data_IF_671534532094
#
_entry.id   IF_671534532094
#
_cell.length_a   1.000
_cell.length_b   1.000
_cell.length_c   1.000
_cell.angle_alpha   90.00
_cell.angle_beta   90.00
_cell.angle_gamma   90.00
#
_symmetry.space_group_name_H-M   'P 1'
#
loop_
_entity.id
_entity.type
_entity.pdbx_description
1 polymer ?
#
# COMPACT_ATOMS: atom_id res chain seq x y z
N UNK A 1 -26.26 29.43 -42.99
CA UNK A 1 -25.54 30.14 -43.70
C UNK A 1 -24.08 29.69 -43.66
N UNK A 2 -24.08 29.43 -44.43
CA UNK A 2 -21.70 28.79 -45.00
C UNK A 2 -22.21 30.25 -46.38
N UNK A 3 -21.26 29.85 -47.31
CA UNK A 3 -19.77 29.55 -46.79
C UNK A 3 -18.72 30.37 -47.37
N UNK A 4 -17.64 29.78 -47.64
CA UNK A 4 -16.49 30.11 -48.56
C UNK A 4 -15.03 30.40 -48.06
N UNK A 5 -13.63 29.88 -48.15
CA UNK A 5 -13.68 29.52 -49.53
C UNK A 5 -12.35 30.51 -49.52
N UNK A 6 -11.26 30.34 -49.72
CA UNK A 6 -9.84 29.92 -50.56
C UNK A 6 -8.19 30.11 -50.29
N UNK A 7 -7.44 29.61 -50.99
CA UNK A 7 -6.85 28.63 -51.64
C UNK A 7 -5.72 28.82 -51.60
N UNK A 8 -4.84 27.27 -51.99
CA UNK A 8 -3.70 26.70 -52.52
C UNK A 8 -2.73 27.93 -53.31
N UNK A 9 -1.80 27.26 -53.32
CA UNK A 9 -0.28 27.31 -54.11
C UNK A 9 0.91 26.39 -53.62
N UNK A 10 1.05 25.51 -53.33
CA UNK A 10 2.21 24.56 -55.00
C UNK A 10 3.22 25.14 -55.19
N UNK A 11 4.20 24.58 -55.40
CA UNK A 11 5.54 23.86 -56.33
C UNK A 11 6.62 23.94 -55.49
N UNK A 12 7.26 22.49 -56.04
CA UNK A 12 7.31 21.65 -56.81
C UNK A 12 8.93 22.04 -57.00
N UNK A 13 10.03 20.94 -56.76
CA UNK A 13 10.79 20.15 -57.48
C UNK A 13 12.40 20.90 -58.17
N UNK A 14 13.55 20.69 -57.87
CA UNK A 14 13.95 19.30 -58.36
C UNK A 14 15.65 19.03 -57.99
N UNK A 15 15.68 18.32 -57.54
CA UNK A 15 16.83 16.72 -58.54
C UNK A 15 17.91 17.12 -58.74
N UNK A 16 18.70 15.72 -58.55
CA UNK A 16 19.81 15.08 -59.44
C UNK A 16 21.36 16.11 -59.45
N UNK A 17 22.09 15.37 -58.84
CA UNK A 17 22.50 13.89 -59.20
C UNK A 17 24.15 13.79 -58.68
N UNK A 18 24.38 12.58 -58.66
CA UNK A 18 25.50 11.67 -59.77
C UNK A 18 26.84 11.77 -59.28
N UNK A 19 27.80 10.92 -58.85
CA UNK A 19 29.13 10.45 -59.45
C UNK A 19 29.99 9.75 -58.58
N UNK A 20 30.44 8.99 -58.28
CA UNK A 20 31.92 8.45 -58.35
C UNK A 20 32.49 8.67 -59.24
N UNK A 21 34.09 8.22 -59.29
CA UNK A 21 34.45 7.29 -59.33
C UNK A 21 36.17 6.70 -58.89
N UNK A 22 36.26 5.89 -57.97
CA UNK A 22 37.66 4.76 -58.33
C UNK A 22 38.92 5.35 -58.59
N UNK A 23 39.95 5.20 -57.82
CA UNK A 23 40.94 4.64 -57.98
C UNK A 23 42.41 4.81 -56.97
N UNK A 24 43.14 3.68 -56.80
CA UNK A 24 44.28 3.34 -56.79
C UNK A 24 45.32 3.46 -55.51
N UNK A 25 45.63 2.48 -54.87
CA UNK A 25 46.84 2.27 -53.64
C UNK A 25 47.96 2.67 -54.98
N UNK A 26 49.40 2.61 -54.26
CA UNK A 26 50.09 1.53 -53.60
C UNK A 26 51.06 1.96 -52.79
N UNK A 27 51.42 1.17 -51.66
CA UNK A 27 53.04 0.69 -51.30
C UNK A 27 53.22 1.67 -50.04
N UNK A 28 53.97 1.08 -48.92
CA UNK A 28 54.96 1.03 -48.38
C UNK A 28 55.29 1.32 -46.39
N UNK A 29 54.58 0.57 -45.62
CA UNK A 29 56.18 0.50 -44.89
C UNK A 29 56.12 0.94 -43.42
N UNK A 30 56.22 0.13 -42.69
CA UNK A 30 56.51 0.32 -41.33
C UNK A 30 56.17 1.59 -40.43
N UNK A 31 56.09 1.46 -39.03
CA UNK A 31 55.91 2.74 -37.98
C UNK A 31 55.10 1.49 -37.07
N UNK A 32 55.60 0.86 -36.17
CA UNK A 32 54.68 0.43 -35.23
C UNK A 32 54.76 1.73 -33.95
N UNK A 33 53.89 2.29 -33.59
CA UNK A 33 53.77 3.28 -32.40
C UNK A 33 52.26 2.01 -31.62
N UNK A 34 53.49 1.36 -30.29
CA UNK A 34 51.93 1.42 -29.13
C UNK A 34 51.60 2.23 -28.57
N UNK A 35 50.26 2.81 -29.22
CA UNK A 35 49.92 3.63 -28.25
C UNK A 35 49.05 2.82 -27.01
N UNK A 36 49.20 3.12 -25.90
CA UNK A 36 48.51 3.09 -24.49
C UNK A 36 47.23 2.19 -24.60
N UNK A 37 46.82 0.83 -24.49
CA UNK A 37 45.86 0.03 -24.02
C UNK A 37 45.01 0.70 -23.30
N UNK A 38 43.61 0.96 -23.57
CA UNK A 38 42.83 1.33 -22.15
C UNK A 38 42.69 0.38 -20.76
N UNK A 39 42.90 0.84 -19.70
CA UNK A 39 42.47 -0.29 -18.69
C UNK A 39 41.90 -0.83 -18.75
N UNK A 40 42.15 -1.98 -18.80
CA UNK A 40 41.41 -3.35 -18.51
C UNK A 40 40.64 -3.22 -17.28
N UNK A 41 39.19 -3.04 -17.62
CA UNK A 41 38.19 -2.94 -16.14
C UNK A 41 38.67 -3.88 -15.16
N UNK A 42 38.50 -4.07 -13.81
CA UNK A 42 39.08 -5.06 -13.19
C UNK A 42 37.63 -6.66 -13.32
N UNK A 43 37.93 -7.26 -13.46
CA UNK A 43 37.39 -8.47 -13.70
C UNK A 43 36.41 -8.46 -11.95
N UNK A 44 35.49 -7.84 -11.95
CA UNK A 44 34.51 -8.34 -10.76
C UNK A 44 34.73 -10.04 -10.29
N UNK A 45 35.32 -9.98 -9.28
CA UNK A 45 35.60 -11.52 -8.77
C UNK A 45 34.75 -12.47 -8.29
N UNK A 46 33.56 -12.79 -8.78
CA UNK A 46 32.22 -13.30 -8.62
C UNK A 46 32.60 -14.57 -7.11
N UNK A 47 32.94 -13.81 -6.62
CA UNK A 47 32.80 -14.94 -5.29
C UNK A 47 31.67 -15.63 -4.74
N UNK A 48 31.70 -16.57 -5.14
CA UNK A 48 30.44 -17.74 -4.96
C UNK A 48 30.44 -17.96 -3.72
N UNK A 49 29.59 -17.34 -2.75
CA UNK A 49 29.42 -18.16 -1.35
C UNK A 49 28.28 -18.72 -1.13
N UNK A 50 28.23 -19.68 -0.71
CA UNK A 50 27.54 -20.85 -0.21
C UNK A 50 25.99 -19.76 0.89
N UNK A 51 25.28 -20.71 0.52
CA UNK A 51 23.89 -20.13 1.56
C UNK A 51 23.98 -21.11 2.42
N UNK A 52 24.82 -22.33 2.25
CA UNK A 52 24.73 -23.34 3.19
C UNK A 52 25.78 -22.64 4.18
N UNK A 53 27.01 -22.42 3.98
CA UNK A 53 28.01 -21.97 5.29
C UNK A 53 27.72 -20.61 5.85
N UNK A 54 26.49 -19.77 4.94
CA UNK A 54 25.66 -18.79 5.91
C UNK A 54 25.24 -19.10 6.85
N UNK A 55 24.55 -19.86 6.20
CA UNK A 55 23.06 -20.39 7.62
C UNK A 55 24.09 -21.26 8.56
N UNK A 56 25.29 -22.23 8.47
CA UNK A 56 26.22 -22.62 9.31
C UNK A 56 26.66 -21.50 10.09
N UNK A 57 27.29 -20.41 9.80
CA UNK A 57 28.30 -19.61 10.19
C UNK A 57 26.84 -18.83 11.27
N UNK A 58 25.48 -18.32 11.24
CA UNK A 58 24.55 -17.86 11.49
C UNK A 58 24.55 -18.67 12.81
N UNK A 59 23.95 -20.17 12.90
CA UNK A 59 24.04 -21.21 14.24
C UNK A 59 24.82 -21.39 15.00
N UNK A 60 25.84 -21.30 14.27
CA UNK A 60 27.43 -21.20 15.29
C UNK A 60 27.72 -19.58 16.32
N UNK A 61 27.13 -18.53 15.74
CA UNK A 61 27.57 -17.39 16.01
C UNK A 61 28.96 -16.66 15.73
N UNK A 62 29.56 -17.61 14.79
CA UNK A 62 30.65 -16.88 13.60
C UNK A 62 30.65 -16.16 13.01
N UNK A 63 30.03 -14.67 13.74
CA UNK A 63 30.06 -13.28 12.96
C UNK A 63 31.19 -12.70 13.09
N UNK A 64 31.68 -13.35 12.20
CA UNK A 64 33.23 -12.29 11.49
C UNK A 64 33.14 -11.07 11.27
N UNK A 65 32.77 -9.88 11.33
CA UNK A 65 32.52 -8.32 11.62
C UNK A 65 32.50 -7.81 9.67
N UNK A 66 33.01 -8.62 8.83
CA UNK A 66 33.41 -7.33 7.64
C UNK A 66 32.51 -8.22 6.38
N UNK A 67 32.55 -9.41 6.28
CA UNK A 67 31.88 -10.21 5.47
C UNK A 67 30.31 -10.57 5.19
N UNK A 68 29.74 -10.63 6.27
CA UNK A 68 28.53 -10.88 6.89
C UNK A 68 26.98 -9.88 5.85
N UNK A 69 27.61 -8.60 5.92
CA UNK A 69 26.14 -7.46 6.28
C UNK A 69 26.46 -6.94 4.61
N UNK A 70 27.37 -7.82 3.44
CA UNK A 70 26.76 -7.49 1.89
C UNK A 70 26.36 -8.75 1.73
N UNK A 71 26.37 -9.97 1.84
CA UNK A 71 26.06 -11.19 2.01
C UNK A 71 23.81 -10.72 1.95
N UNK A 72 24.12 -10.31 3.18
CA UNK A 72 22.26 -10.37 3.97
C UNK A 72 21.61 -9.69 2.75
N UNK A 73 22.21 -8.35 2.62
CA UNK A 73 21.41 -7.27 1.51
C UNK A 73 21.60 -8.31 -0.27
N UNK A 74 22.46 -9.02 -0.47
CA UNK A 74 22.26 -9.82 -1.55
C UNK A 74 20.93 -10.38 -1.32
N UNK A 75 21.16 -11.45 -0.14
CA UNK A 75 20.40 -12.09 0.28
C UNK A 75 18.96 -11.57 0.01
N UNK A 76 18.31 -10.62 0.94
CA UNK A 76 17.16 -9.81 0.88
C UNK A 76 16.84 -9.01 -0.64
N UNK A 77 17.82 -8.83 -1.50
CA UNK A 77 17.33 -8.39 -2.88
C UNK A 77 17.02 -9.41 -3.99
N UNK A 78 17.96 -10.76 -3.60
CA UNK A 78 17.34 -11.61 -4.56
C UNK A 78 16.09 -12.43 -4.00
N UNK A 79 15.62 -12.49 -2.80
CA UNK A 79 14.34 -13.09 -2.09
C UNK A 79 13.18 -12.36 -2.50
N UNK A 80 13.44 -10.81 -2.55
CA UNK A 80 12.60 -9.59 -2.83
C UNK A 80 11.76 -10.07 -4.44
N UNK A 81 12.76 -10.18 -5.27
CA UNK A 81 12.31 -10.14 -6.05
C UNK A 81 11.91 -11.51 -6.53
N UNK A 82 12.27 -12.44 -5.89
CA UNK A 82 11.88 -13.88 -5.84
C UNK A 82 10.34 -14.80 -5.69
N UNK A 83 10.45 -13.61 -4.31
CA UNK A 83 9.00 -14.07 -3.40
C UNK A 83 7.97 -14.21 -4.35
N UNK A 84 7.53 -12.59 -5.36
CA UNK A 84 6.12 -12.67 -5.74
C UNK A 84 6.07 -13.93 -7.11
N UNK A 85 7.25 -14.82 -7.59
CA UNK A 85 7.08 -15.52 -8.40
C UNK A 85 7.03 -16.83 -7.75
N UNK A 86 7.15 -16.85 -6.60
CA UNK A 86 7.15 -18.13 -5.83
C UNK A 86 5.76 -18.40 -4.84
N UNK A 87 5.31 -16.66 -4.58
CA UNK A 87 3.60 -17.43 -4.18
C UNK A 87 2.54 -18.35 -4.83
N UNK A 88 1.57 -18.68 -4.51
CA UNK A 88 0.29 -19.31 -5.26
C UNK A 88 -0.71 -18.69 -4.38
N UNK A 89 -1.83 -18.79 -4.67
CA UNK A 89 -3.07 -18.46 -4.25
C UNK A 89 -3.61 -19.21 -3.25
N UNK A 90 -4.07 -19.34 -1.80
CA UNK A 90 -4.97 -20.51 -1.41
C UNK A 90 -5.79 -19.21 -1.07
N UNK A 91 -7.14 -19.29 -1.56
CA UNK A 91 -8.60 -18.70 -1.19
C UNK A 91 -9.50 -19.30 0.18
N UNK A 92 -9.89 -18.31 1.02
CA UNK A 92 -10.11 -18.57 1.98
C UNK A 92 -11.55 -18.13 1.84
N UNK A 93 -12.48 -19.16 3.03
CA UNK A 93 -14.01 -18.85 2.82
C UNK A 93 -14.25 -18.04 3.84
N UNK A 94 -14.73 -16.60 3.71
CA UNK A 94 -15.08 -15.72 4.56
C UNK A 94 -16.90 -16.05 4.94
N UNK A 95 -17.56 -16.77 4.61
CA UNK A 95 -18.76 -16.72 4.28
C UNK A 95 -19.13 -15.64 3.94
N UNK A 96 -20.60 -15.48 3.93
CA UNK A 96 -21.59 -13.95 3.79
C UNK A 96 -21.33 -12.85 4.54
N UNK A 97 -19.83 -12.52 5.05
CA UNK A 97 -19.68 -11.17 4.83
C UNK A 97 -19.24 -10.46 3.91
N UNK A 98 -19.66 -9.05 3.64
CA UNK A 98 -19.19 -8.27 3.04
C UNK A 98 -17.76 -7.48 2.77
N UNK A 99 -17.41 -6.95 1.59
CA UNK A 99 -15.93 -6.42 1.49
C UNK A 99 -15.00 -6.14 2.24
N UNK A 100 -13.26 -6.46 2.40
CA UNK A 100 -12.90 -6.68 3.39
C UNK A 100 -12.14 -5.17 3.41
N UNK A 101 -12.07 -4.26 3.67
CA UNK A 101 -11.00 -2.64 3.70
C UNK A 101 -9.58 -2.65 4.21
N UNK A 102 -9.54 -3.29 5.60
CA UNK A 102 -8.64 -3.42 5.91
C UNK A 102 -8.06 -4.88 6.95
N UNK A 103 -6.79 -4.83 7.05
CA UNK A 103 -6.41 -6.41 7.84
C UNK A 103 -4.77 -6.13 7.73
N UNK A 104 -4.29 -7.15 9.25
CA UNK A 104 -3.47 -6.85 9.77
C UNK A 104 -2.71 -8.38 10.28
N UNK A 105 -1.63 -8.29 10.40
CA UNK A 105 -1.21 -10.18 10.65
C UNK A 105 -1.00 -9.47 12.06
N UNK A 106 -1.94 -10.74 13.40
CA UNK A 106 -1.43 -10.36 14.44
C UNK A 106 -0.66 -11.76 14.78
N UNK A 107 -0.78 -12.51 14.27
CA UNK A 107 0.46 -13.38 14.94
C UNK A 107 0.90 -14.65 13.42
N UNK A 108 1.61 -15.66 13.41
CA UNK A 108 1.90 -16.30 11.96
C UNK A 108 0.80 -16.74 11.32
N UNK A 109 -0.52 -16.93 12.59
CA UNK A 109 -1.52 -17.53 11.94
C UNK A 109 -3.21 -17.19 11.64
N UNK A 110 -3.20 -15.68 12.33
CA UNK A 110 -4.34 -14.75 12.29
C UNK A 110 -4.08 -13.28 11.84
N UNK A 111 -4.75 -13.11 11.45
CA UNK A 111 -5.20 -11.90 10.47
C UNK A 111 -6.66 -11.60 10.89
N UNK A 112 -6.14 -10.27 11.80
CA UNK A 112 -7.57 -9.63 12.05
C UNK A 112 -7.99 -8.18 10.61
N UNK A 113 -9.11 -8.67 10.56
CA UNK A 113 -9.83 -7.96 9.30
C UNK A 113 -11.14 -6.84 9.65
N UNK A 114 -11.22 -5.74 8.94
CA UNK A 114 -12.36 -4.71 9.13
C UNK A 114 -13.23 -4.86 7.62
N UNK A 115 -14.51 -4.43 8.09
CA UNK A 115 -15.19 -4.69 6.42
C UNK A 115 -15.87 -3.62 6.36
N UNK A 116 -16.54 -3.54 5.08
CA UNK A 116 -17.71 -2.30 4.76
C UNK A 116 -19.09 -2.54 5.24
N UNK A 117 -19.09 -3.32 5.92
CA UNK A 117 -20.35 -4.21 6.75
C UNK A 117 -20.26 -3.35 8.44
N UNK A 118 -19.52 -2.45 8.72
CA UNK A 118 -18.65 -2.76 9.89
C UNK A 118 -18.50 -3.92 10.94
N UNK A 119 -17.79 -5.04 10.58
CA UNK A 119 -17.43 -6.07 11.43
C UNK A 119 -16.35 -6.36 11.56
N UNK A 120 -16.06 -6.20 12.31
CA UNK A 120 -14.58 -6.83 13.18
C UNK A 120 -14.37 -8.44 12.93
N UNK A 121 -13.53 -8.94 12.78
CA UNK A 121 -13.44 -10.26 12.90
C UNK A 121 -11.40 -10.56 12.86
N UNK A 122 -11.40 -12.13 13.04
CA UNK A 122 -10.14 -12.48 13.12
C UNK A 122 -10.59 -13.55 11.90
N UNK A 123 -9.50 -14.04 10.99
CA UNK A 123 -8.85 -15.19 10.70
C UNK A 123 -8.12 -16.18 10.84
N UNK A 124 -8.42 -17.04 11.22
CA UNK A 124 -7.31 -18.11 11.30
C UNK A 124 -7.34 -18.77 9.67
N UNK A 125 -5.73 -18.27 9.12
CA UNK A 125 -5.48 -18.68 7.69
C UNK A 125 -5.01 -19.93 7.42
N UNK A 126 -4.72 -21.06 8.24
CA UNK A 126 -4.75 -22.55 8.29
C UNK A 126 -6.48 -23.27 8.61
N UNK A 127 -7.26 -22.88 9.12
CA UNK A 127 -8.57 -23.21 8.91
C UNK A 127 -9.87 -22.45 8.22
N UNK A 128 -9.27 -21.43 7.90
CA UNK A 128 -10.82 -20.39 7.65
C UNK A 128 -11.49 -20.23 8.70
N UNK A 129 -11.02 -20.97 9.59
CA UNK A 129 -12.32 -20.35 10.74
C UNK A 129 -12.12 -18.51 10.99
N UNK A 130 -13.70 -17.90 11.21
CA UNK A 130 -14.08 -16.59 11.18
C UNK A 130 -14.36 -16.25 13.15
N UNK A 131 -13.42 -15.37 13.86
CA UNK A 131 -14.46 -15.13 14.85
C UNK A 131 -14.56 -13.94 14.51
N UNK A 132 -16.11 -13.31 15.24
CA UNK A 132 -16.14 -12.24 15.23
C UNK A 132 -15.70 -11.72 16.18
N UNK A 133 -15.22 -10.36 16.27
CA UNK A 133 -14.98 -9.76 17.70
C UNK A 133 -16.29 -8.71 18.21
N UNK A 134 -16.78 -8.18 19.34
CA UNK A 134 -17.50 -7.29 19.35
C UNK A 134 -16.74 -6.01 19.27
N UNK A 135 -17.49 -4.87 18.83
CA UNK A 135 -17.32 -3.30 18.53
C UNK A 135 -17.77 -2.66 19.69
N UNK A 136 -16.42 -1.93 20.12
CA UNK A 136 -17.26 -1.01 21.26
C UNK A 136 -17.86 -0.06 20.77
N UNK A 137 -18.90 0.26 22.06
CA UNK A 137 -20.22 0.63 21.21
C UNK A 137 -20.28 2.32 22.41
N UNK A 138 -20.05 3.16 21.90
CA UNK A 138 -20.90 4.49 22.73
C UNK A 138 -22.59 4.07 22.99
N UNK A 139 -22.58 4.17 24.47
CA UNK A 139 -23.95 4.15 24.99
C UNK A 139 -24.82 5.64 25.00
N UNK A 140 -24.47 6.53 23.77
CA UNK A 140 -25.16 7.63 23.34
C UNK A 140 -25.02 7.24 21.77
N UNK A 141 -26.50 7.75 21.20
CA UNK A 141 -26.69 7.43 20.13
C UNK A 141 -25.71 8.68 18.83
N UNK A 142 -25.08 8.26 17.81
CA UNK A 142 -24.50 8.92 17.01
C UNK A 142 -24.80 10.37 16.96
N UNK A 143 -24.04 10.76 16.22
CA UNK A 143 -24.37 12.30 15.95
C UNK A 143 -25.68 12.15 15.03
N UNK A 144 -26.92 13.22 14.59
CA UNK A 144 -27.87 12.72 13.77
C UNK A 144 -27.21 13.08 12.18
N UNK A 145 -25.77 13.65 12.08
CA UNK A 145 -25.29 13.36 10.29
C UNK A 145 -24.62 11.94 10.09
N UNK A 146 -24.33 11.20 11.13
CA UNK A 146 -23.64 9.91 11.11
C UNK A 146 -24.64 9.04 10.37
N UNK A 147 -24.31 8.56 8.87
CA UNK A 147 -24.54 7.78 8.17
C UNK A 147 -24.46 6.46 8.56
N UNK A 148 -25.25 5.53 8.74
CA UNK A 148 -24.82 4.21 9.04
C UNK A 148 -24.56 3.26 8.05
N UNK A 149 -23.61 2.33 8.15
CA UNK A 149 -23.10 1.73 7.14
C UNK A 149 -21.92 1.70 6.75
N UNK A 150 -20.83 2.69 7.00
CA UNK A 150 -19.61 2.83 6.74
C UNK A 150 -18.13 1.99 6.49
N UNK A 151 -18.37 0.39 7.61
CA UNK A 151 -17.46 -0.08 7.70
C UNK A 151 -16.04 0.33 8.33
N UNK A 152 -15.48 -0.59 8.48
CA UNK A 152 -14.35 -0.32 9.17
C UNK A 152 -12.64 -0.26 8.38
N UNK A 153 -12.57 0.99 7.95
CA UNK A 153 -11.17 1.45 6.97
C UNK A 153 -9.75 1.03 7.23
N UNK A 154 -9.46 1.06 8.83
CA UNK A 154 -8.35 1.18 8.74
C UNK A 154 -8.00 0.18 10.01
N UNK A 155 -7.25 -0.96 10.00
CA UNK A 155 -6.56 -1.33 11.53
C UNK A 155 -4.68 -1.15 11.49
N UNK A 156 -4.43 -0.92 12.41
CA UNK A 156 -3.24 -0.79 12.67
C UNK A 156 -2.45 -0.94 14.08
N UNK A 157 -1.71 -2.17 13.96
CA UNK A 157 -0.73 -2.85 15.74
C UNK A 157 0.47 -1.14 15.63
N UNK A 158 0.47 -1.61 16.90
CA UNK A 158 1.76 0.05 17.54
C UNK A 158 2.43 -0.97 17.65
N UNK A 159 4.21 -0.40 17.26
CA UNK A 159 5.19 -0.72 16.93
C UNK A 159 5.43 -1.90 17.48
N UNK A 160 5.32 -1.73 19.07
CA UNK A 160 5.17 -2.95 19.94
C UNK A 160 4.26 -4.22 20.19
N UNK A 161 3.56 -3.88 18.75
CA UNK A 161 2.34 -5.17 18.74
C UNK A 161 1.45 -5.57 19.89
N UNK A 162 1.38 -5.08 21.11
CA UNK A 162 -0.14 -4.70 22.54
C UNK A 162 -0.61 -4.08 21.90
N UNK A 163 -0.86 -3.10 21.59
CA UNK A 163 -1.94 -2.44 20.92
C UNK A 163 -2.41 -2.42 19.40
N UNK A 164 -4.05 -2.71 19.16
CA UNK A 164 -4.48 -2.64 17.73
C UNK A 164 -5.54 -1.21 18.11
N UNK A 165 -5.11 -0.43 16.63
CA UNK A 165 -6.37 0.58 16.61
C UNK A 165 -7.26 0.02 15.79
N UNK A 166 -8.56 0.49 15.56
CA UNK A 166 -9.42 0.64 14.55
C UNK A 166 -10.78 1.54 14.88
N UNK A 167 -11.52 1.37 14.12
CA UNK A 167 -12.75 1.83 14.20
C UNK A 167 -13.56 1.24 15.03
N UNK A 168 -14.38 1.84 16.10
CA UNK A 168 -15.34 1.10 16.53
C UNK A 168 -16.95 0.98 15.95
N UNK A 169 -18.19 0.70 16.71
CA UNK A 169 -19.30 0.62 16.40
C UNK A 169 -19.94 1.89 15.55
N UNK A 170 -19.71 3.06 16.17
CA UNK A 170 -19.63 4.40 15.75
C UNK A 170 -18.63 4.80 14.62
N UNK A 171 -19.05 5.05 13.37
CA UNK A 171 -18.05 5.13 12.67
C UNK A 171 -17.04 6.27 12.40
N UNK A 172 -17.24 6.93 13.44
CA UNK A 172 -16.34 8.34 13.87
C UNK A 172 -15.43 7.92 14.87
N UNK A 173 -15.85 6.87 15.67
CA UNK A 173 -14.89 6.57 17.15
C UNK A 173 -13.74 5.97 17.08
N UNK A 174 -12.94 6.02 17.14
CA UNK A 174 -11.27 5.54 17.23
C UNK A 174 -11.29 4.40 18.43
N UNK A 175 -11.55 3.02 18.10
CA UNK A 175 -11.58 2.01 19.46
C UNK A 175 -10.08 1.67 19.25
N UNK A 176 -9.35 0.85 20.67
CA UNK A 176 -8.13 0.84 20.87
C UNK A 176 -8.37 -0.97 21.73
N UNK A 177 -8.00 -1.79 21.34
CA UNK A 177 -8.06 -3.28 21.89
C UNK A 177 -6.95 -3.39 22.16
N UNK A 178 -6.80 -4.29 23.27
CA UNK A 178 -4.96 -5.06 23.62
C UNK A 178 -5.43 -6.04 23.17
N UNK A 179 -3.40 -6.57 23.09
CA UNK A 179 -3.34 -7.85 22.49
C UNK A 179 -2.61 -8.48 23.42
N UNK A 180 -2.44 -10.27 22.78
CA UNK A 180 -3.11 -11.04 22.10
C UNK A 180 -4.70 -11.17 22.65
N UNK A 181 -5.28 -11.08 23.28
CA UNK A 181 -6.57 -11.16 23.87
C UNK A 181 -7.87 -10.61 23.24
N UNK A 182 -7.50 -9.17 22.18
CA UNK A 182 -8.29 -8.11 22.05
C UNK A 182 -9.23 -7.79 22.64
N UNK A 183 -9.15 -7.52 24.22
CA UNK A 183 -9.97 -6.79 24.94
C UNK A 183 -9.95 -5.51 24.66
N UNK A 184 -11.13 -4.83 24.81
CA UNK A 184 -11.23 -3.76 24.67
C UNK A 184 -10.50 -2.65 25.52
N UNK A 185 -9.42 -1.41 25.64
CA UNK A 185 -8.99 -1.00 26.46
C UNK A 185 -9.61 0.45 26.05
N UNK A 186 -10.04 1.00 25.41
CA UNK A 186 -10.46 2.50 25.41
C UNK A 186 -11.07 2.82 23.88
N UNK A 187 -11.89 3.55 23.78
CA UNK A 187 -13.03 4.34 22.54
C UNK A 187 -12.86 5.91 22.52
N UNK A 188 -12.47 6.04 21.11
CA UNK A 188 -12.84 7.53 21.45
C UNK A 188 -13.76 8.40 21.14
N UNK A 189 -13.85 9.53 22.08
CA UNK A 189 -14.80 10.51 22.33
C UNK A 189 -15.43 11.32 21.20
N UNK A 190 -17.02 12.04 21.67
CA UNK A 190 -17.63 12.63 20.71
C UNK A 190 -16.66 14.00 20.61
N UNK A 191 -15.76 14.27 21.12
CA UNK A 191 -14.84 15.60 21.16
C UNK A 191 -13.66 14.75 19.85
N UNK A 192 -13.76 14.01 19.50
CA UNK A 192 -12.68 13.98 18.27
C UNK A 192 -13.39 14.14 17.40
N UNK A 193 -13.53 12.88 15.72
CA UNK A 193 -13.88 13.06 14.90
C UNK A 193 -15.61 13.26 14.65
N UNK A 194 -16.24 14.19 13.75
CA UNK A 194 -17.28 13.78 13.46
C UNK A 194 -17.75 12.65 12.39
N UNK A 195 -17.29 12.52 11.71
CA UNK A 195 -17.11 11.48 10.49
C UNK A 195 -16.56 10.91 10.14
N UNK A 196 -16.54 9.38 9.03
CA UNK A 196 -16.03 8.38 9.18
C UNK A 196 -14.51 8.85 9.57
N UNK A 197 -13.76 7.67 10.13
CA UNK A 197 -12.42 7.60 10.51
C UNK A 197 -12.22 6.37 9.41
N UNK A 198 -10.84 7.05 7.87
CA UNK A 198 -10.36 6.37 7.15
C UNK A 198 -8.99 6.16 7.46
N UNK A 199 -8.58 6.24 8.45
CA UNK A 199 -7.17 6.37 8.15
C UNK A 199 -6.53 6.36 9.25
N UNK A 200 -5.71 5.23 10.05
CA UNK A 200 -5.19 5.45 11.29
C UNK A 200 -3.88 4.68 11.08
N UNK A 201 -2.89 5.29 12.01
CA UNK A 201 -1.42 5.00 12.12
C UNK A 201 -0.73 5.34 13.62
N UNK A 202 -0.09 4.64 13.63
CA UNK A 202 0.73 4.83 15.01
C UNK A 202 2.18 5.81 15.43
N UNK A 203 1.99 6.66 15.96
CA UNK A 203 3.22 7.61 15.88
C UNK A 203 4.40 7.17 16.85
N UNK A 204 4.08 6.50 17.67
CA UNK A 204 4.68 5.64 19.16
C UNK A 204 3.60 4.46 19.44
N UNK A 205 3.78 3.62 20.51
CA UNK A 205 3.47 2.85 21.23
C UNK A 205 2.27 3.14 21.67
N UNK A 206 2.42 4.44 22.13
CA UNK A 206 0.77 5.15 22.84
C UNK A 206 0.52 6.06 22.58
N UNK A 207 0.76 6.51 21.20
CA UNK A 207 0.23 8.10 20.19
C UNK A 207 0.30 7.14 18.97
N UNK A 208 -1.37 7.49 18.87
CA UNK A 208 -2.00 7.01 17.24
C UNK A 208 -2.84 8.53 17.04
N UNK A 209 -2.39 8.28 15.53
CA UNK A 209 -3.33 9.57 14.65
C UNK A 209 -4.18 8.71 13.76
N UNK A 210 -5.64 9.35 14.02
CA UNK A 210 -5.97 9.00 12.72
C UNK A 210 -7.16 10.32 11.88
N UNK A 211 -7.14 9.73 10.76
CA UNK A 211 -7.61 10.41 9.60
C UNK A 211 -9.29 10.69 9.45
N UNK A 212 -9.78 11.56 9.19
CA UNK A 212 -11.35 11.46 8.99
C UNK A 212 -11.70 12.28 7.58
N UNK A 213 -13.01 11.82 7.02
CA UNK A 213 -13.71 12.21 6.25
C UNK A 213 -14.43 13.82 6.29
N UNK A 214 -14.51 14.08 8.25
CA UNK A 214 -14.45 15.76 8.53
C UNK A 214 -13.56 16.11 8.03
N UNK A 215 -12.33 15.93 7.24
CA UNK A 215 -11.25 16.76 7.33
C UNK A 215 -9.96 17.26 8.19
N UNK A 216 -10.39 15.98 9.38
CA UNK A 216 -9.06 16.10 10.71
C UNK A 216 -8.49 15.35 10.14
N UNK A 217 -7.09 15.68 11.47
CA UNK A 217 -6.09 14.85 11.83
C UNK A 217 -7.00 14.62 13.33
N UNK A 218 -6.72 13.59 13.92
CA UNK A 218 -6.96 13.23 15.32
C UNK A 218 -6.19 13.02 16.18
N UNK A 219 -4.84 13.33 17.38
CA UNK A 219 -4.20 12.74 18.08
C UNK A 219 -4.28 12.63 19.23
N UNK A 220 -3.99 11.12 19.47
CA UNK A 220 -4.56 10.58 20.51
C UNK A 220 -3.55 9.82 21.72
N UNK A 221 -3.15 9.96 22.94
CA UNK A 221 -2.59 9.49 23.68
C UNK A 221 -3.33 8.01 24.43
N UNK A 222 -2.55 7.46 24.54
CA UNK A 222 -2.92 5.83 24.84
C UNK A 222 -2.65 5.71 25.89
N UNK A 223 -2.75 5.88 27.49
CA UNK A 223 -2.09 4.84 28.90
C UNK A 223 -2.31 3.92 29.30
N UNK A 224 -1.77 3.17 28.81
CA UNK A 224 -2.24 1.49 29.54
C UNK A 224 -2.42 1.41 30.96
N UNK A 225 -1.71 1.88 31.62
CA UNK A 225 -1.39 1.69 32.81
C UNK A 225 -2.81 2.39 33.67
N UNK A 226 -2.89 3.77 33.10
CA UNK A 226 -4.48 4.59 33.44
C UNK A 226 -5.14 3.81 33.27
N UNK A 227 -5.41 3.10 32.69
CA UNK A 227 -6.83 2.38 32.04
C UNK A 227 -6.76 0.83 32.58
N UNK A 228 -6.01 0.12 33.71
CA UNK A 228 -5.92 -1.02 33.95
C UNK A 228 -6.93 -0.49 35.30
N UNK A 229 -6.69 0.65 35.77
CA UNK A 229 -7.27 0.60 37.30
C UNK A 229 -8.48 1.59 37.32
N UNK A 230 -9.21 1.61 35.82
CA UNK A 230 -10.53 2.39 35.90
C UNK A 230 -11.38 1.26 35.24
N UNK A 231 -11.11 0.06 34.51
CA UNK A 231 -11.42 -1.31 34.66
C UNK A 231 -12.63 -1.62 35.59
N UNK A 232 -13.59 -0.46 35.79
CA UNK A 232 -15.06 -1.45 37.13
C UNK A 232 -16.00 -1.82 35.62
N UNK A 233 -15.99 -3.13 36.25
CA UNK A 233 -17.29 -3.77 36.12
C UNK A 233 -18.12 -3.73 36.54
N UNK A 234 -18.96 -3.21 35.66
CA UNK A 234 -20.60 -2.66 36.30
C UNK A 234 -21.23 -3.98 36.07
N UNK A 235 -21.90 -4.56 37.15
CA UNK A 235 -22.70 -5.92 37.32
C UNK A 235 -23.53 -6.18 37.20
N UNK A 236 -24.31 -4.84 36.17
CA UNK A 236 -25.68 -4.97 35.51
C UNK A 236 -25.99 -5.52 34.50
N UNK A 237 -25.24 -5.35 33.91
CA UNK A 237 -25.11 -6.12 31.68
C UNK A 237 -24.45 -6.62 31.54
N UNK A 238 -23.88 -7.37 32.56
CA UNK A 238 -22.43 -8.28 31.91
C UNK A 238 -21.36 -7.64 30.30
N UNK A 239 -21.38 -6.43 30.43
CA UNK A 239 -20.62 -5.96 29.13
C UNK A 239 -19.65 -5.30 29.89
N UNK A 240 -18.54 -5.00 28.98
CA UNK A 240 -16.83 -4.78 29.66
C UNK A 240 -17.17 -3.03 29.55
N UNK A 241 -16.75 -2.28 30.35
CA UNK A 241 -16.69 -0.95 30.49
C UNK A 241 -15.31 -0.89 30.27
N UNK A 242 -14.99 0.61 28.99
CA UNK A 242 -13.99 0.52 28.96
C UNK A 242 -13.88 1.72 28.66
N UNK A 243 -12.93 2.75 28.66
CA UNK A 243 -12.79 3.70 29.04
C UNK A 243 -12.73 4.75 27.99
N UNK A 244 -13.25 5.65 27.74
CA UNK A 244 -13.38 7.58 27.25
C UNK A 244 -12.24 8.20 26.79
N UNK A 245 -11.77 8.17 25.96
CA UNK A 245 -10.51 9.26 25.47
C UNK A 245 -10.61 10.25 24.68
N UNK A 246 -10.20 11.61 24.86
CA UNK A 246 -10.23 12.86 24.04
C UNK A 246 -9.21 12.73 23.37
N UNK A 247 -8.88 13.74 22.00
CA UNK A 247 -8.06 13.19 21.24
C UNK A 247 -7.11 14.13 22.02
N UNK A 248 -5.90 14.39 22.16
CA UNK A 248 -4.89 15.65 22.49
C UNK A 248 -4.59 16.46 21.63
N UNK A 249 -4.74 16.06 20.40
CA UNK A 249 -4.90 16.99 19.32
C UNK A 249 -6.04 17.14 18.10
N UNK A 250 -6.63 18.07 17.63
CA UNK A 250 -7.48 17.64 16.66
C UNK A 250 -6.86 19.03 15.07
N UNK A 251 -5.76 18.82 14.28
CA UNK A 251 -6.09 19.90 13.60
C UNK A 251 -6.44 19.41 12.18
N UNK A 252 -7.06 20.47 11.59
CA UNK A 252 -7.49 20.75 10.18
C UNK A 252 -6.78 20.79 9.20
N UNK A 253 -7.00 19.71 8.43
CA UNK A 253 -6.26 20.03 7.12
C UNK A 253 -6.93 20.46 6.34
N UNK A 254 -5.63 21.58 5.65
CA UNK A 254 -5.96 22.78 4.72
C UNK A 254 -6.50 22.33 3.52
N UNK A 255 -8.16 23.16 3.63
CA UNK A 255 -8.52 23.18 2.68
C UNK A 255 -7.93 24.29 0.95
N UNK A 256 -7.66 23.15 0.28
CA UNK A 256 -6.74 23.66 -0.75
C UNK A 256 -7.12 23.60 -2.35
N UNK A 257 -8.20 22.88 -1.99
CA UNK A 257 -9.22 23.28 -3.79
C UNK A 257 -10.42 24.04 -3.57
N UNK A 258 -10.68 24.35 -4.94
CA UNK A 258 -12.18 24.98 -5.09
C UNK A 258 -13.27 24.39 -4.41
N UNK A 259 -13.46 22.83 -4.06
CA UNK A 259 -14.44 22.03 -3.38
C UNK A 259 -14.29 21.92 -2.46
N UNK A 260 -14.73 22.52 -1.11
CA UNK A 260 -14.72 22.50 0.22
C UNK A 260 -15.05 21.02 0.65
N UNK A 261 -15.94 20.39 0.01
CA UNK A 261 -16.21 19.01 0.46
C UNK A 261 -15.51 18.11 0.50
N UNK A 262 -14.29 18.09 -0.37
CA UNK A 262 -13.47 16.97 -0.84
C UNK A 262 -12.19 17.26 0.20
N UNK A 263 -11.81 17.76 1.18
CA UNK A 263 -10.81 17.68 2.22
C UNK A 263 -10.80 16.33 3.19
N UNK A 264 -11.46 15.24 2.98
CA UNK A 264 -11.41 13.76 3.61
C UNK A 264 -10.48 13.49 3.20
N UNK A 265 -10.05 13.29 4.36
CA UNK A 265 -8.71 12.21 4.71
C UNK A 265 -8.74 10.91 4.94
N UNK A 266 -7.90 10.60 3.35
CA UNK A 266 -8.05 8.91 2.76
C UNK A 266 -7.44 8.25 3.54
N UNK A 267 -5.85 8.43 3.99
CA UNK A 267 -4.64 7.80 4.16
C UNK A 267 -4.19 8.53 4.75
N UNK A 268 -3.07 8.30 6.21
CA UNK A 268 -1.84 8.89 6.68
C UNK A 268 -0.90 7.85 6.59
N UNK A 269 0.42 8.40 6.75
CA UNK A 269 1.26 7.64 6.97
C UNK A 269 2.45 8.00 8.01
N UNK A 270 2.91 7.61 8.96
CA UNK A 270 3.84 8.22 9.51
C UNK A 270 5.27 7.81 9.38
N UNK A 271 6.40 8.88 9.94
CA UNK A 271 7.35 8.19 9.66
C UNK A 271 8.28 8.61 11.25
N UNK A 272 8.50 7.15 11.44
CA UNK A 272 9.09 7.12 12.76
C UNK A 272 10.98 7.96 12.96
N UNK A 273 11.56 8.09 11.88
CA UNK A 273 12.35 8.34 11.71
C UNK A 273 12.67 9.59 11.04
N UNK A 274 11.85 10.57 10.45
CA UNK A 274 12.08 11.68 10.13
C UNK A 274 11.06 12.29 11.09
N UNK A 275 10.40 11.32 12.23
CA UNK A 275 9.13 12.12 12.97
C UNK A 275 7.65 13.11 11.89
N UNK A 276 7.79 13.03 10.86
CA UNK A 276 6.48 13.59 9.98
C UNK A 276 5.91 12.40 9.83
N UNK A 277 4.55 13.33 9.93
CA UNK A 277 3.45 13.01 9.48
C UNK A 277 2.55 13.09 8.06
N UNK A 278 2.38 12.12 7.05
CA UNK A 278 1.96 12.44 5.96
C UNK A 278 0.20 12.00 5.94
N UNK A 279 -0.54 13.13 5.00
CA UNK A 279 -1.29 12.68 4.68
C UNK A 279 -2.49 12.85 3.28
N UNK A 280 -2.85 12.46 3.05
CA UNK A 280 -3.54 12.51 1.62
C UNK A 280 -5.03 12.74 1.74
N UNK A 281 -5.72 13.38 0.79
CA UNK A 281 -6.91 14.12 1.05
C UNK A 281 -7.56 14.03 -0.36
N UNK A 282 -8.70 13.81 -0.50
CA UNK A 282 -9.73 13.03 -1.85
C UNK A 282 -9.48 14.34 -2.64
N UNK A 283 -9.82 15.51 -2.35
CA UNK A 283 -9.31 16.77 -3.81
C UNK A 283 -8.32 17.12 -4.34
N UNK A 284 -6.97 15.51 -3.85
CA UNK A 284 -5.71 15.49 -4.84
C UNK A 284 -4.31 15.89 -3.72
N UNK A 285 -4.39 16.47 -2.33
CA UNK A 285 -3.33 16.86 -2.13
C UNK A 285 -3.18 15.70 -1.15
N UNK A 286 -1.73 15.94 -0.96
CA UNK A 286 -0.47 15.57 -0.05
C UNK A 286 -0.18 16.66 0.81
N UNK A 287 -0.79 16.42 1.87
CA UNK A 287 -0.11 17.22 3.17
C UNK A 287 1.13 16.22 3.96
N UNK A 288 2.34 17.42 4.59
CA UNK A 288 2.72 16.92 5.79
C UNK A 288 2.94 17.89 6.67
N UNK A 289 3.38 17.24 8.00
CA UNK A 289 3.62 17.84 9.11
C UNK A 289 4.62 17.06 9.52
N UNK A 290 5.35 18.16 10.85
CA UNK A 290 6.22 17.42 11.48
C UNK A 290 5.47 17.42 13.11
N UNK A 291 5.70 16.37 13.43
CA UNK A 291 4.58 15.49 14.53
C UNK A 291 5.81 15.04 15.68
N UNK A 292 6.51 16.08 16.55
CA UNK A 292 7.10 16.10 17.43
C UNK A 292 5.99 16.09 18.92
N UNK A 293 5.69 17.48 19.36
CA UNK A 293 4.84 17.34 20.88
C UNK A 293 3.55 17.61 20.33
N UNK A 294 3.47 18.26 18.84
CA UNK A 294 2.60 18.99 18.30
C UNK A 294 2.75 18.78 16.69
N UNK A 295 1.63 18.64 16.22
CA UNK A 295 1.27 18.41 14.57
C UNK A 295 1.80 20.19 14.33
N UNK A 296 3.01 20.34 13.59
CA UNK A 296 3.29 21.58 12.93
C UNK A 296 3.06 21.70 11.33
N UNK A 297 2.74 22.22 10.51
CA UNK A 297 2.79 21.75 9.37
C UNK A 297 3.59 22.48 8.39
N UNK A 298 4.26 21.26 7.55
CA UNK A 298 5.48 21.65 6.95
C UNK A 298 5.15 22.37 5.53
N UNK A 299 4.05 21.54 4.73
CA UNK A 299 3.74 21.84 3.51
C UNK A 299 3.01 20.77 2.94
N UNK A 300 1.71 21.28 1.43
CA UNK A 300 0.86 20.82 0.98
C UNK A 300 1.27 21.02 -0.43
N UNK A 301 1.31 19.90 -1.17
CA UNK A 301 1.42 19.13 -2.43
C UNK A 301 0.52 19.38 -3.10
N UNK A 302 0.02 19.72 -4.13
CA UNK A 302 -1.44 19.26 -5.39
C UNK A 302 -0.18 17.93 -6.22
N UNK A 303 -1.00 17.12 -6.15
CA UNK A 303 -0.93 15.95 -6.62
C UNK A 303 -1.05 15.66 -8.76
N UNK A 304 -0.15 15.32 -9.57
CA UNK A 304 -0.75 15.55 -10.88
C UNK A 304 -1.68 14.67 -11.37
N UNK A 305 -2.40 13.78 -10.18
CA UNK A 305 -3.27 12.35 -10.45
C UNK A 305 -4.11 13.10 -9.35
N UNK A 306 -5.22 13.58 -9.36
CA UNK A 306 -6.17 14.13 -8.16
C UNK A 306 -7.37 13.05 -8.16
N UNK A 307 -7.19 12.09 -8.66
CA UNK A 307 -8.57 11.70 -8.76
C UNK A 307 -8.60 10.07 -7.69
N UNK A 308 -9.40 10.07 -7.26
CA UNK A 308 -9.25 8.61 -6.20
C UNK A 308 -7.81 8.10 -5.50
N UNK A 309 -7.26 9.09 -4.60
CA UNK A 309 -6.02 9.29 -4.10
C UNK A 309 -6.58 8.50 -2.63
N UNK A 310 -6.50 7.09 -2.59
CA UNK A 310 -7.11 6.34 -1.32
C UNK A 310 -6.27 5.14 -0.43
N UNK A 311 -5.15 5.64 -1.21
CA UNK A 311 -3.89 4.55 -0.39
C UNK A 311 -2.41 5.57 -0.48
N UNK A 312 -1.85 5.35 0.90
CA UNK A 312 -0.63 6.19 0.93
C UNK A 312 0.47 4.88 1.53
N UNK A 313 1.68 5.20 1.46
CA UNK A 313 2.86 4.48 2.19
C UNK A 313 3.87 5.21 2.19
N UNK A 314 4.44 5.08 3.31
CA UNK A 314 5.68 5.39 3.55
C UNK A 314 7.08 4.23 3.43
N UNK A 315 8.45 4.73 2.82
CA UNK A 315 9.39 3.87 2.85
C UNK A 315 10.24 4.24 3.63
N UNK A 316 11.20 4.10 4.99
CA UNK A 316 12.18 4.63 5.54
C UNK A 316 13.39 4.55 4.50
N UNK A 317 13.58 3.97 4.57
CA UNK A 317 15.03 3.02 3.91
C UNK A 317 14.97 4.21 2.07
N UNK A 318 13.70 4.29 1.93
CA UNK A 318 14.40 5.29 0.62
C UNK A 318 13.66 6.57 0.51
N UNK A 319 13.38 6.85 1.74
CA UNK A 319 12.42 8.01 2.74
C UNK A 319 11.62 8.31 1.41
N UNK A 320 11.04 7.47 0.58
CA UNK A 320 9.73 7.87 -0.29
C UNK A 320 8.40 7.49 0.00
N UNK A 321 7.53 8.55 -0.36
CA UNK A 321 6.15 8.29 0.09
C UNK A 321 5.85 7.82 -1.47
N UNK A 322 4.58 7.21 -1.47
CA UNK A 322 3.78 6.65 -2.72
C UNK A 322 2.30 6.18 -2.01
N UNK A 323 1.69 7.43 -3.18
CA UNK A 323 0.53 7.60 -3.36
C UNK A 323 -0.37 6.99 -4.48
N UNK A 324 -1.09 5.86 -4.27
CA UNK A 324 -2.37 5.86 -5.31
C UNK A 324 -3.64 6.52 -5.85
N UNK A 325 -4.01 6.59 -6.87
CA UNK A 325 -4.86 6.83 -7.51
C UNK A 325 -5.60 6.33 -8.68
N UNK A 326 -6.67 6.88 -9.21
CA UNK A 326 -7.28 6.11 -10.41
C UNK A 326 -6.27 5.07 -11.13
N UNK A 327 -5.79 5.34 -12.01
CA UNK A 327 -4.54 5.31 -12.60
C UNK A 327 -3.21 5.17 -12.33
N UNK A 328 -2.31 5.65 -11.29
CA UNK A 328 -1.22 6.13 -11.15
C UNK A 328 -0.76 5.65 -9.76
N UNK A 329 0.57 5.36 -9.31
CA UNK A 329 1.25 5.80 -8.50
C UNK A 329 1.92 6.75 -8.08
N UNK A 330 2.17 7.91 -7.80
CA UNK A 330 2.71 9.19 -7.40
C UNK A 330 4.09 8.83 -6.27
N UNK A 331 5.06 9.02 -6.29
CA UNK A 331 6.16 8.71 -5.73
C UNK A 331 6.43 10.40 -5.40
N UNK A 332 6.71 10.64 -4.11
CA UNK A 332 7.52 12.02 -3.86
C UNK A 332 8.50 11.69 -2.79
N UNK A 333 9.61 12.02 -3.56
CA UNK A 333 10.57 12.37 -2.66
C UNK A 333 11.29 13.86 -2.10
N UNK A 334 10.74 14.01 -1.12
CA UNK A 334 10.70 15.47 -0.47
C UNK A 334 12.14 16.12 0.18
N UNK A 335 13.63 14.91 -0.34
CA UNK A 335 14.74 15.80 -0.42
C UNK A 335 15.24 15.90 -1.68
N UNK A 336 14.77 16.27 -2.88
CA UNK A 336 14.96 16.64 -3.78
C UNK A 336 14.03 17.89 -4.42
N UNK A 337 13.44 18.02 -3.65
CA UNK A 337 12.33 19.58 -3.75
C UNK A 337 10.94 19.39 -4.43
N UNK A 338 10.52 20.12 -4.10
CA UNK A 338 8.87 20.08 -4.27
C UNK A 338 9.04 19.63 -6.31
N UNK A 339 9.40 19.72 -7.13
CA UNK A 339 9.11 19.07 -8.60
C UNK A 339 9.21 18.20 -8.59
N UNK A 340 9.81 17.51 -7.48
CA UNK A 340 10.08 15.79 -8.10
C UNK A 340 9.29 14.66 -7.75
N UNK A 341 8.24 14.58 -8.66
CA UNK A 341 6.64 13.45 -8.47
C UNK A 341 7.02 13.18 -9.44
N UNK A 342 7.49 11.97 -9.13
CA UNK A 342 7.47 10.37 -10.24
C UNK A 342 6.00 9.80 -10.20
N UNK A 343 5.80 9.44 -11.72
CA UNK A 343 4.69 8.68 -11.37
C UNK A 343 4.94 7.18 -12.17
N UNK A 344 3.85 6.73 -11.41
CA UNK A 344 3.98 5.53 -12.26
C UNK A 344 2.27 4.90 -12.79
N UNK A 345 2.31 4.44 -14.12
CA UNK A 345 1.22 3.85 -14.49
C UNK A 345 1.00 2.82 -14.53
N UNK A 346 -0.67 2.14 -13.85
CA UNK A 346 -0.67 0.88 -13.66
C UNK A 346 -1.75 0.28 -14.93
N UNK A 347 -1.58 0.74 -15.69
CA UNK A 347 -2.41 0.81 -16.90
C UNK A 347 -3.67 -0.52 -16.94
N UNK A 348 -3.96 -0.41 -15.60
CA UNK A 348 -5.30 -1.37 -15.25
C UNK A 348 -6.88 -0.40 -15.79
N UNK A 349 -6.94 0.13 -16.72
CA UNK A 349 -8.26 0.23 -16.49
C UNK A 349 -8.83 1.11 -16.25
N UNK A 350 -8.31 1.78 -15.35
CA UNK A 350 -8.99 3.58 -14.61
C UNK A 350 -9.51 2.63 -13.24
N UNK A 351 -9.55 1.38 -12.98
CA UNK A 351 -10.44 1.00 -11.70
C UNK A 351 -9.66 1.19 -10.18
N UNK A 352 -8.35 1.52 -10.15
CA UNK A 352 -7.55 2.17 -9.11
C UNK A 352 -6.83 1.79 -8.40
N UNK A 353 -5.84 2.42 -8.21
CA UNK A 353 -4.88 1.13 -7.07
C UNK A 353 -5.56 1.53 -5.36
N UNK A 354 -5.61 0.47 -5.07
CA UNK A 354 -6.99 0.21 -3.99
C UNK A 354 -5.67 0.28 -2.55
N UNK A 355 -4.63 -0.08 -2.88
CA UNK A 355 -4.05 -0.72 -1.76
C UNK A 355 -2.80 -0.39 -2.45
N UNK A 356 -1.29 -0.20 -1.15
CA UNK A 356 -0.23 -0.09 -1.69
C UNK A 356 0.97 -0.42 -0.50
N UNK A 357 2.00 -1.25 -0.47
CA UNK A 357 3.08 -1.49 0.26
C UNK A 357 4.03 -1.85 0.17
N UNK A 358 5.50 -1.29 0.59
CA UNK A 358 6.64 -1.50 0.28
C UNK A 358 7.45 -2.53 1.25
N UNK A 359 8.39 -3.19 0.51
CA UNK A 359 8.95 -3.92 0.51
C UNK A 359 10.75 -3.66 0.50
N UNK A 360 11.47 -3.30 0.87
CA UNK A 360 12.86 -3.03 0.45
C UNK A 360 12.94 -1.85 -0.43
N UNK A 361 13.14 -2.11 -1.73
CA UNK A 361 13.23 -1.53 -3.31
C UNK A 361 11.48 -1.85 -3.92
N UNK A 362 10.86 -2.97 -3.79
CA UNK A 362 9.14 -3.19 -4.83
C UNK A 362 8.47 -2.56 -3.43
N UNK A 363 7.68 -2.50 -4.58
CA UNK A 363 6.44 -1.75 -4.07
C UNK A 363 5.55 -2.64 -4.54
N UNK A 364 4.64 -2.93 -3.75
CA UNK A 364 3.56 -3.80 -4.08
C UNK A 364 1.87 -2.93 -4.16
N UNK A 365 1.53 -3.26 -5.63
CA UNK A 365 0.24 -2.42 -5.98
C UNK A 365 -0.72 -3.71 -6.20
N UNK A 366 -1.92 -3.20 -5.33
CA UNK A 366 -3.40 -3.71 -5.73
C UNK A 366 -4.29 -3.09 -5.73
N UNK A 367 -4.61 -3.61 -7.24
CA UNK A 367 -5.63 -2.93 -8.14
C UNK A 367 -7.43 -2.93 -7.92
N UNK A 368 -8.00 -2.32 -8.74
CA UNK A 368 -9.61 -2.22 -8.18
C UNK A 368 -9.77 -3.43 -9.59
N UNK A 369 -8.83 -4.45 -10.36
CA UNK A 369 -9.20 -5.74 -10.97
C UNK A 369 -8.90 -6.74 -10.69
N UNK A 370 -8.40 -7.03 -9.03
CA UNK A 370 -8.34 -8.20 -8.41
C UNK A 370 -6.81 -8.51 -9.01
N UNK A 371 -5.82 -7.50 -9.28
CA UNK A 371 -4.49 -8.05 -9.73
C UNK A 371 -3.27 -6.89 -8.74
N UNK A 372 -2.12 -7.83 -7.77
CA UNK A 372 -1.18 -7.59 -7.52
C UNK A 372 -0.46 -7.26 -8.33
N UNK A 373 0.91 -6.07 -8.73
CA UNK A 373 1.13 -5.97 -9.22
C UNK A 373 2.75 -5.54 -8.61
N UNK A 374 4.20 -5.50 -9.07
CA UNK A 374 5.51 -5.36 -8.40
C UNK A 374 6.21 -4.43 -9.37
N UNK A 375 6.78 -3.76 -8.11
CA UNK A 375 7.56 -2.73 -9.47
C UNK A 375 8.92 -2.27 -8.45
N UNK A 376 9.93 -2.66 -9.08
CA UNK A 376 11.04 -2.45 -8.73
C UNK A 376 11.67 -0.88 -9.05
N UNK A 377 11.57 -0.53 -7.76
CA UNK A 377 12.14 1.07 -7.72
C UNK A 377 13.82 1.68 -8.22
N UNK A 378 14.53 0.64 -7.73
CA UNK A 378 15.89 0.87 -8.31
C UNK A 378 16.13 0.53 -9.67
N UNK A 379 15.52 -0.50 -10.20
CA UNK A 379 15.11 -1.18 -11.45
C UNK A 379 14.47 -0.03 -12.61
N UNK A 380 13.37 0.83 -11.94
CA UNK A 380 12.65 1.32 -12.35
C UNK A 380 11.61 1.12 -13.79
N UNK A 381 11.29 -0.20 -13.24
CA UNK A 381 10.47 -0.95 -13.93
C UNK A 381 9.43 -2.04 -12.57
N UNK A 382 8.08 -2.25 -13.89
CA UNK A 382 7.21 -3.52 -13.15
C UNK A 382 8.72 -4.89 -13.25
N UNK A 383 8.27 -5.81 -12.50
CA UNK A 383 9.36 -6.85 -12.22
C UNK A 383 8.09 -7.66 -13.48
N UNK A 384 8.89 -8.72 -14.46
CA UNK A 384 8.31 -9.10 -15.88
C UNK A 384 8.34 -10.73 -15.46
N UNK A 385 6.96 -11.34 -15.98
CA UNK A 385 7.26 -12.88 -16.48
C UNK A 385 8.57 -13.42 -17.50
N UNK A 386 8.94 -14.35 -16.60
CA UNK A 386 10.30 -15.41 -17.24
C UNK A 386 9.29 -16.39 -18.04
N UNK A 387 9.67 -17.29 -19.07
CA UNK A 387 9.53 -18.32 -19.87
C UNK A 387 11.00 -19.23 -19.40
N UNK A 388 10.70 -20.07 -19.01
CA UNK A 388 11.87 -21.52 -18.82
C UNK A 388 11.75 -21.81 -20.08
N UNK A 389 12.35 -21.51 -21.39
CA UNK A 389 12.92 -22.79 -22.43
C UNK A 389 13.68 -23.93 -21.77
N UNK A 390 13.44 -25.09 -21.96
CA UNK A 390 13.84 -26.09 -21.66
C UNK A 390 15.21 -25.91 -20.49
N UNK A 391 15.77 -27.46 -20.13
CA UNK A 391 16.14 -27.63 -18.85
C UNK A 391 17.58 -26.95 -18.55
N UNK A 392 18.08 -26.25 -19.61
CA UNK A 392 19.29 -25.55 -19.49
C UNK A 392 19.56 -24.26 -20.29
N UNK A 393 18.30 -23.56 -20.54
CA UNK A 393 18.64 -22.22 -20.29
C UNK A 393 18.06 -21.43 -19.41
N UNK A 394 18.68 -20.14 -19.00
CA UNK A 394 18.70 -19.38 -18.21
C UNK A 394 17.44 -18.52 -18.46
N UNK A 395 16.35 -18.34 -17.30
CA UNK A 395 14.50 -17.72 -17.70
C UNK A 395 15.15 -15.96 -18.73
N UNK A 396 13.83 -16.28 -19.75
CA UNK A 396 14.37 -15.11 -20.25
C UNK A 396 13.46 -13.97 -19.94
N UNK A 397 13.09 -12.79 -20.07
CA UNK A 397 12.19 -11.81 -19.67
C UNK A 397 11.36 -12.14 -21.08
N UNK A 398 10.02 -12.01 -20.67
CA UNK A 398 8.74 -11.80 -21.70
C UNK A 398 8.72 -10.76 -22.22
N UNK A 399 8.97 -9.24 -21.68
CA UNK A 399 8.66 -8.04 -21.71
C UNK A 399 7.24 -8.44 -20.97
N UNK A 400 6.32 -9.07 -21.04
CA UNK A 400 5.47 -9.12 -19.66
C UNK A 400 5.40 -8.50 -18.71
N UNK A 401 4.52 -7.40 -17.51
CA UNK A 401 4.27 -7.47 -16.24
C UNK A 401 4.20 -8.70 -15.95
N UNK A 402 5.09 -9.48 -14.91
CA UNK A 402 4.59 -10.21 -13.82
C UNK A 402 3.19 -9.88 -13.25
N UNK A 403 2.05 -9.93 -12.65
CA UNK A 403 1.15 -10.16 -11.87
C UNK A 403 0.77 -11.28 -11.54
N UNK A 404 0.28 -10.96 -9.95
CA UNK A 404 -0.68 -11.94 -9.52
C UNK A 404 -2.28 -11.77 -9.70
N UNK A 405 -2.91 -12.58 -10.52
CA UNK A 405 -4.94 -12.38 -10.74
C UNK A 405 -5.21 -13.40 -9.05
N UNK A 406 -5.92 -12.41 -8.23
CA UNK A 406 -6.42 -12.82 -7.66
C UNK A 406 -8.13 -13.92 -7.78
N UNK A 407 -8.25 -14.84 -7.03
CA UNK A 407 -9.53 -15.65 -7.36
C UNK A 407 -11.07 -14.69 -7.00
N UNK A 408 -12.31 -15.39 -7.51
CA UNK A 408 -13.55 -14.86 -7.39
C UNK A 408 -13.96 -14.48 -6.28
N UNK A 409 -13.86 -15.05 -5.20
CA UNK A 409 -14.28 -15.00 -3.96
C UNK A 409 -15.88 -15.45 -4.02
N UNK A 410 -15.98 -14.73 -3.02
CA UNK A 410 -17.72 -14.65 -2.63
C UNK A 410 -18.85 -13.83 -3.32
N UNK A 411 -19.16 -13.74 -4.05
CA UNK A 411 -20.48 -12.59 -4.59
C UNK A 411 -22.10 -13.08 -4.06
N UNK A 412 -22.84 -12.27 -3.28
CA UNK A 412 -24.33 -12.10 -3.58
C UNK A 412 -25.26 -12.12 -4.49
N UNK A 413 -25.23 -13.48 -4.50
CA UNK A 413 -26.60 -13.78 -6.15
C UNK A 413 -27.43 -13.09 -5.65
N UNK A 414 -28.36 -13.04 -4.66
CA UNK A 414 -29.85 -12.84 -4.37
C UNK A 414 -29.73 -10.99 -4.30
N UNK A 415 -28.48 -10.54 -4.67
CA UNK A 415 -28.79 -8.71 -5.14
C UNK A 415 -29.12 -8.03 -6.10
N UNK A 416 -30.23 -7.59 -6.43
CA UNK A 416 -31.12 -7.29 -7.51
C UNK A 416 -30.29 -6.65 -8.65
N UNK A 417 -29.34 -5.84 -8.22
CA UNK A 417 -28.47 -5.46 -8.81
C UNK A 417 -27.03 -6.32 -9.80
N UNK A 418 -27.33 -7.65 -9.50
CA UNK A 418 -26.66 -8.94 -10.00
C UNK A 418 -27.11 -9.21 -11.55
N UNK A 419 -28.38 -8.98 -11.05
CA UNK A 419 -29.15 -9.29 -13.01
C UNK A 419 -28.70 -7.49 -13.85
N UNK A 420 -28.43 -6.75 -13.15
CA UNK A 420 -27.38 -5.46 -13.69
C UNK A 420 -26.56 -5.22 -14.60
N UNK A 421 -25.33 -6.06 -13.57
CA UNK A 421 -23.80 -6.30 -13.72
C UNK A 421 -23.35 -7.48 -14.16
N UNK A 422 -24.15 -8.62 -13.77
CA UNK A 422 -24.20 -10.46 -14.71
C UNK A 422 -24.07 -9.83 -16.15
N UNK A 423 -24.60 -8.87 -16.35
CA UNK A 423 -24.83 -8.87 -18.11
C UNK A 423 -22.81 -8.70 -18.82
N UNK A 424 -22.60 -8.18 -18.03
CA UNK A 424 -21.02 -7.45 -18.39
C UNK A 424 -19.81 -8.42 -17.92
N UNK A 425 -20.10 -9.51 -17.46
CA UNK A 425 -19.18 -10.65 -17.28
C UNK A 425 -18.71 -10.95 -15.81
N UNK A 426 -17.58 -11.40 -15.54
CA UNK A 426 -16.82 -11.45 -14.78
C UNK A 426 -16.55 -10.08 -13.56
N UNK A 427 -17.08 -9.86 -12.68
CA UNK A 427 -16.76 -8.82 -11.85
C UNK A 427 -15.34 -9.10 -11.05
N UNK A 428 -14.60 -8.35 -11.27
CA UNK A 428 -13.28 -8.23 -10.02
C UNK A 428 -13.81 -8.50 -8.77
N UNK A 429 -12.76 -8.67 -8.01
CA UNK A 429 -12.64 -8.56 -7.05
C UNK A 429 -11.40 -6.89 -6.49
N UNK A 430 -11.61 -6.12 -6.20
CA UNK A 430 -10.75 -4.88 -6.20
C UNK A 430 -9.84 -5.40 -4.55
N UNK A 431 -8.42 -5.02 -4.53
CA UNK A 431 -7.92 -5.56 -3.73
C UNK A 431 -7.79 -4.70 -2.30
N UNK A 432 -8.78 -4.14 -1.94
CA UNK A 432 -9.00 -2.99 -0.44
C UNK A 432 -7.64 -2.74 0.56
N UNK A 433 -7.33 -4.27 0.18
CA UNK A 433 -6.12 -4.53 1.34
C UNK A 433 -5.25 -4.98 0.85
N UNK A 434 -3.72 -5.29 1.40
CA UNK A 434 -2.83 -6.21 1.33
C UNK A 434 -1.73 -6.16 2.91
N UNK A 435 -1.39 -7.44 3.25
CA UNK A 435 -0.26 -7.50 4.10
C UNK A 435 0.39 -8.38 4.24
N UNK A 436 1.56 -8.08 4.31
CA UNK A 436 2.61 -8.99 4.03
C UNK A 436 3.24 -9.52 5.94
N UNK A 437 3.76 -10.86 6.10
CA UNK A 437 4.26 -11.71 7.24
C UNK A 437 5.61 -12.67 6.68
N UNK A 438 6.40 -11.04 6.55
CA UNK A 438 7.73 -11.30 6.29
C UNK A 438 8.27 -12.83 6.88
N UNK A 439 8.66 -13.24 8.27
CA UNK A 439 8.95 -14.13 8.83
C UNK A 439 8.52 -15.28 8.44
N UNK A 440 7.32 -15.74 8.24
CA UNK A 440 6.37 -16.58 6.94
C UNK A 440 6.35 -16.66 5.62
N UNK A 441 6.84 -15.77 5.54
CA UNK A 441 7.17 -15.42 3.57
C UNK A 441 5.40 -15.32 3.52
N UNK A 442 4.71 -15.16 3.54
CA UNK A 442 2.98 -15.10 3.44
C UNK A 442 2.77 -13.76 3.10
N UNK A 443 1.40 -13.36 2.11
CA UNK A 443 0.81 -12.26 2.01
C UNK A 443 -0.76 -12.59 1.97
N UNK A 444 -1.13 -12.31 2.61
CA UNK A 444 -3.09 -12.34 3.03
C UNK A 444 -3.60 -10.72 2.18
N UNK A 445 -3.86 -11.60 1.28
CA UNK A 445 -4.76 -9.83 0.53
C UNK A 445 -6.37 -10.41 0.48
N UNK A 446 -6.98 -9.44 0.31
CA UNK A 446 -8.45 -9.13 0.75
C UNK A 446 -9.24 -7.76 0.03
N UNK A 447 -10.22 -7.70 -0.01
CA UNK A 447 -11.16 -7.07 -0.92
C UNK A 447 -12.89 -7.52 -1.14
N UNK A 448 -12.81 -7.44 -2.61
CA UNK A 448 -14.26 -7.98 -2.74
C UNK A 448 -14.58 -6.80 -4.22
N UNK A 449 -16.08 -7.06 -4.51
CA UNK A 449 -16.61 -6.32 -5.42
C UNK A 449 -16.56 -4.33 -5.75
N UNK A 450 -15.75 -4.15 -6.69
CA UNK A 450 -15.71 -2.96 -6.78
C UNK A 450 -16.77 -2.07 -6.82
N UNK A 451 -17.80 -2.31 -7.48
CA UNK A 451 -19.11 -1.66 -7.11
C UNK A 451 -19.78 -1.55 -5.87
N UNK A 452 -20.04 -0.34 -5.01
CA UNK A 452 -20.02 -0.32 -3.90
C UNK A 452 -22.00 -1.09 -3.25
N UNK A 453 -22.71 -0.87 -4.35
CA UNK A 453 -23.91 -1.24 -3.88
C UNK A 453 -24.02 -3.01 -3.89
N UNK A 454 -22.89 -3.94 -4.38
CA UNK A 454 -22.70 -5.29 -4.29
C UNK A 454 -21.87 -5.50 -3.03
N UNK A 455 -22.75 -6.75 -2.65
CA UNK A 455 -22.18 -7.55 -1.36
C UNK A 455 -21.50 -8.94 -1.72
N UNK A 456 -20.20 -9.02 -1.53
CA UNK A 456 -19.26 -9.80 -1.92
C UNK A 456 -17.72 -9.75 -0.90
N UNK A 457 -17.32 -10.72 -0.96
CA UNK A 457 -15.57 -10.38 -0.59
C UNK A 457 -14.84 -10.87 -1.41
N UNK A 458 -13.18 -11.15 -1.05
CA UNK A 458 -12.57 -11.79 -1.31
C UNK A 458 -11.28 -12.46 -0.47
N UNK A 459 -10.82 -13.12 -0.02
CA UNK A 459 -9.62 -13.38 0.57
C UNK A 459 -8.84 -14.29 0.03
N UNK A 460 -7.80 -14.35 0.31
CA UNK A 460 -6.68 -14.87 -0.08
C UNK A 460 -4.91 -15.33 1.14
N UNK A 461 -4.99 -16.35 1.28
CA UNK A 461 -3.45 -16.29 1.45
C UNK A 461 -2.39 -16.98 0.02
N UNK A 462 -1.47 -15.96 0.21
CA UNK A 462 -0.45 -16.53 -0.97
C UNK A 462 1.05 -16.85 -0.05
N UNK A 463 1.38 -18.22 -0.61
CA UNK A 463 2.80 -18.79 0.04
C UNK A 463 2.84 -19.60 -0.39
#
# INVERSE_FOLDING_TARGET
MAPQQTGNKKREEAAEGSSSPSSSSPGSAAGHADGPQPPKKPKRMVVRRSLVDYLKGREVGAQGRTGLSGFDGELCGFTVRKLPELLRERELSLGTIDKVFASQWLNARQVVCGTKCNTLFVVDVQSSHVTRIPLMRDRRPPPAHTQPGCGIHAIHLNPSKTLLATGGENPNSLAIYRLPTLDPLCLGDRHGHKDWVFAIDWMSDTVVVSGSRDGTLGVWKIDPDVFWSSIAWHSDAGLPVYAHIRPSEVEDVPRAGTNPGNCKVRAVAFSAKRQELAAVTMDGYFHLWKAQNTLSRLLSIRLPYCRENVCLTYCDELSLYAVGSQSQVSFLDLRQGHQSVRHLCSREGGTGVRSLSFYEHIITVGTGHGSLLFYDIRAQKFLEEKVSDSQHSSPRPTGRRFRLICGRGWLNQDDLQMNYFGAFGDLPNALYTHCYNWPEMKLFVAGGPLPSSLRGNYAGLWS
#
